data_IF_003914184116
#
_entry.id   IF_003914184116
#
_cell.length_a   1.000
_cell.length_b   1.000
_cell.length_c   1.000
_cell.angle_alpha   90.00
_cell.angle_beta   90.00
_cell.angle_gamma   90.00
#
_symmetry.space_group_name_H-M   'P 1'
#
loop_
_entity.id
_entity.type
_entity.pdbx_description
1 polymer ?
#
# COMPACT_ATOMS: atom_id res chain seq x y z
N UNK A 1 35.40 -24.32 -81.54
CA UNK A 1 35.28 -24.42 -79.80
C UNK A 1 35.06 -23.00 -79.17
N UNK A 2 35.62 -21.92 -79.90
CA UNK A 2 35.57 -20.71 -78.65
C UNK A 2 34.02 -20.22 -79.12
N UNK A 3 33.11 -20.29 -79.68
CA UNK A 3 31.70 -19.46 -79.08
C UNK A 3 30.97 -20.34 -78.07
N UNK A 4 31.10 -21.67 -78.49
CA UNK A 4 30.85 -22.01 -77.54
C UNK A 4 30.79 -22.30 -75.74
N UNK A 5 32.44 -22.26 -75.56
CA UNK A 5 33.38 -21.99 -74.70
C UNK A 5 32.77 -20.83 -73.86
N UNK A 6 32.83 -19.84 -75.17
CA UNK A 6 32.02 -18.50 -74.58
C UNK A 6 30.98 -18.19 -73.61
N UNK A 7 29.58 -18.90 -74.69
CA UNK A 7 28.17 -18.97 -74.37
C UNK A 7 28.50 -19.60 -72.77
N UNK A 8 28.68 -20.59 -72.79
CA UNK A 8 28.88 -21.57 -71.21
C UNK A 8 29.46 -21.19 -70.10
N UNK A 9 30.45 -20.29 -70.51
CA UNK A 9 31.29 -19.08 -69.25
C UNK A 9 30.22 -17.85 -69.05
N UNK A 10 29.26 -17.23 -70.41
CA UNK A 10 28.75 -16.04 -69.91
C UNK A 10 27.10 -17.12 -69.11
N UNK A 11 26.64 -18.46 -69.48
CA UNK A 11 25.87 -18.76 -68.76
C UNK A 11 26.09 -19.24 -66.90
N UNK A 12 27.25 -19.89 -66.89
CA UNK A 12 27.79 -20.18 -65.77
C UNK A 12 27.87 -18.68 -65.11
N UNK A 13 28.36 -17.70 -65.58
CA UNK A 13 28.73 -16.02 -64.54
C UNK A 13 27.47 -15.50 -64.19
N UNK A 14 26.13 -15.81 -65.41
CA UNK A 14 24.84 -15.06 -65.17
C UNK A 14 24.07 -16.09 -64.01
N UNK A 15 24.31 -17.14 -63.44
CA UNK A 15 24.18 -18.39 -62.93
C UNK A 15 24.72 -18.42 -61.48
N UNK A 16 26.28 -17.52 -61.52
CA UNK A 16 26.67 -17.19 -60.09
C UNK A 16 26.11 -16.00 -59.28
N UNK A 17 26.01 -15.36 -60.13
CA UNK A 17 25.57 -14.02 -59.55
C UNK A 17 23.88 -14.53 -58.84
N UNK A 18 23.02 -15.23 -59.83
CA UNK A 18 22.04 -15.63 -59.00
C UNK A 18 21.60 -16.05 -58.06
N UNK A 19 22.83 -17.07 -57.65
CA UNK A 19 22.86 -18.07 -56.63
C UNK A 19 23.50 -17.12 -55.35
N UNK A 20 24.62 -16.26 -55.98
CA UNK A 20 24.98 -15.17 -54.97
C UNK A 20 23.70 -14.42 -54.29
N UNK A 21 22.95 -13.82 -55.00
CA UNK A 21 21.95 -13.05 -54.62
C UNK A 21 21.00 -13.71 -53.90
N UNK A 22 21.07 -14.87 -53.80
CA UNK A 22 19.40 -15.62 -53.59
C UNK A 22 20.03 -16.15 -52.39
N UNK A 23 21.45 -16.33 -51.94
CA UNK A 23 22.08 -16.74 -50.51
C UNK A 23 22.21 -15.36 -50.00
N UNK A 24 22.32 -14.60 -50.44
CA UNK A 24 22.19 -12.93 -49.23
C UNK A 24 21.08 -12.70 -49.14
N UNK A 25 19.68 -13.15 -49.80
CA UNK A 25 18.36 -12.79 -49.75
C UNK A 25 18.18 -14.10 -48.60
N UNK A 26 18.48 -15.09 -48.93
CA UNK A 26 18.69 -16.46 -47.34
C UNK A 26 19.03 -16.20 -46.12
N UNK A 27 19.91 -15.39 -45.77
CA UNK A 27 21.21 -14.59 -44.90
C UNK A 27 20.31 -14.33 -44.15
N UNK A 28 19.67 -12.99 -44.99
CA UNK A 28 19.20 -11.31 -44.50
C UNK A 28 17.87 -12.00 -43.71
N UNK A 29 17.06 -13.01 -44.30
CA UNK A 29 15.67 -13.41 -44.23
C UNK A 29 15.77 -14.16 -42.33
N UNK A 30 16.92 -15.29 -42.77
CA UNK A 30 17.22 -15.84 -41.36
C UNK A 30 17.71 -14.54 -40.26
N UNK A 31 18.72 -13.69 -40.57
CA UNK A 31 18.99 -12.71 -39.78
C UNK A 31 17.61 -12.07 -38.68
N UNK A 32 16.75 -11.69 -39.71
CA UNK A 32 15.41 -10.40 -39.46
C UNK A 32 14.57 -11.33 -38.59
N UNK A 33 14.46 -12.99 -38.89
CA UNK A 33 13.76 -14.13 -38.01
C UNK A 33 14.60 -14.46 -37.04
N UNK A 34 15.67 -14.02 -36.59
CA UNK A 34 16.95 -14.08 -35.71
C UNK A 34 16.29 -12.71 -34.55
N UNK A 35 16.18 -11.52 -35.06
CA UNK A 35 15.85 -10.63 -34.82
C UNK A 35 15.11 -10.43 -34.07
N UNK A 36 13.71 -10.96 -34.59
CA UNK A 36 11.99 -11.18 -34.46
C UNK A 36 12.11 -12.00 -33.39
N UNK A 37 12.72 -13.02 -32.73
CA UNK A 37 12.25 -13.98 -32.38
C UNK A 37 13.02 -13.29 -30.82
N UNK A 38 14.17 -12.37 -31.03
CA UNK A 38 14.83 -12.64 -29.82
C UNK A 38 13.95 -10.82 -29.11
N UNK A 39 13.43 -10.17 -30.34
CA UNK A 39 12.48 -8.85 -30.07
C UNK A 39 11.22 -10.01 -29.37
N UNK A 40 10.73 -10.76 -29.80
CA UNK A 40 9.39 -11.39 -28.86
C UNK A 40 10.54 -11.85 -27.58
N UNK A 41 11.30 -12.40 -27.01
CA UNK A 41 11.92 -12.91 -26.03
C UNK A 41 11.57 -11.64 -25.17
N UNK A 42 12.60 -11.09 -25.66
CA UNK A 42 12.37 -9.83 -24.91
C UNK A 42 11.10 -9.27 -24.34
N UNK A 43 10.74 -8.88 -25.17
CA UNK A 43 8.80 -8.49 -24.74
C UNK A 43 8.12 -9.43 -24.56
N UNK A 44 8.41 -10.62 -24.11
CA UNK A 44 7.52 -11.80 -23.02
C UNK A 44 7.95 -11.34 -21.63
N UNK A 45 9.61 -10.84 -21.85
CA UNK A 45 10.40 -10.88 -20.20
C UNK A 45 10.15 -9.92 -20.16
N UNK A 46 9.94 -8.39 -20.57
CA UNK A 46 9.16 -7.06 -20.11
C UNK A 46 7.88 -7.32 -19.10
N UNK A 47 7.06 -8.30 -20.47
CA UNK A 47 5.82 -7.85 -20.06
C UNK A 47 5.63 -9.08 -18.52
N UNK A 48 6.38 -10.03 -18.91
CA UNK A 48 6.69 -10.76 -17.32
C UNK A 48 6.83 -10.18 -16.00
N UNK A 49 7.91 -9.33 -15.97
CA UNK A 49 8.31 -8.19 -15.23
C UNK A 49 7.13 -7.30 -14.80
N UNK A 50 6.62 -6.47 -15.65
CA UNK A 50 5.60 -5.84 -15.48
C UNK A 50 4.55 -6.05 -14.30
N UNK A 51 4.47 -7.83 -14.97
CA UNK A 51 3.58 -8.20 -14.44
C UNK A 51 3.40 -8.53 -13.06
N UNK A 52 4.71 -9.08 -12.51
CA UNK A 52 5.24 -9.74 -11.00
C UNK A 52 5.39 -8.02 -10.42
N UNK A 53 5.54 -7.05 -11.02
CA UNK A 53 5.78 -5.58 -10.66
C UNK A 53 4.11 -5.13 -10.03
N UNK A 54 3.26 -5.48 -10.54
CA UNK A 54 2.08 -4.95 -10.59
C UNK A 54 1.20 -6.36 -9.97
N UNK A 55 1.75 -7.43 -9.29
CA UNK A 55 1.15 -8.48 -8.38
C UNK A 55 1.83 -7.88 -6.72
N UNK A 56 3.03 -7.46 -6.85
CA UNK A 56 4.09 -6.69 -5.62
C UNK A 56 3.31 -5.32 -5.10
N UNK A 57 2.77 -4.23 -6.36
CA UNK A 57 2.12 -3.42 -6.14
C UNK A 57 0.81 -3.33 -5.51
N UNK A 58 0.42 -4.48 -6.18
CA UNK A 58 -1.38 -4.98 -5.31
C UNK A 58 -1.23 -5.46 -3.90
N UNK A 59 0.14 -6.35 -3.54
CA UNK A 59 0.32 -6.71 -2.23
C UNK A 59 0.47 -5.41 -1.39
N UNK A 60 1.53 -4.50 -1.51
CA UNK A 60 1.73 -3.26 -0.59
C UNK A 60 0.39 -2.79 -0.65
N UNK A 61 -0.35 -2.68 -1.78
CA UNK A 61 -1.23 -1.49 -1.30
C UNK A 61 -2.27 -1.87 -0.38
N UNK A 62 -2.64 -3.31 -0.47
CA UNK A 62 -3.72 -4.59 0.51
C UNK A 62 -3.07 -4.05 1.80
N UNK A 63 -1.42 -4.29 2.14
CA UNK A 63 -0.77 -4.05 3.27
C UNK A 63 -1.10 -2.45 3.69
N UNK A 64 -1.11 -1.83 3.29
CA UNK A 64 -0.89 -0.34 3.40
C UNK A 64 -2.31 -0.41 4.00
N UNK A 65 -3.61 -0.47 3.27
CA UNK A 65 -4.76 -0.41 3.47
C UNK A 65 -5.39 -0.94 4.71
N UNK A 66 -4.94 -2.40 5.21
CA UNK A 66 -5.03 -2.87 6.40
C UNK A 66 -4.51 -2.04 7.34
N UNK A 67 -2.91 -1.20 7.16
CA UNK A 67 -2.44 -0.47 8.27
C UNK A 67 -3.04 0.72 8.74
N UNK A 68 -3.50 1.66 7.40
CA UNK A 68 -4.87 2.24 7.36
C UNK A 68 -5.77 2.19 8.16
N UNK A 69 -6.31 1.41 8.06
CA UNK A 69 -8.04 1.18 8.82
C UNK A 69 -7.40 0.85 10.59
N UNK A 70 -6.21 -0.14 10.61
CA UNK A 70 -5.79 -0.73 11.72
C UNK A 70 -5.80 1.19 12.70
N UNK A 71 -4.94 2.13 11.96
CA UNK A 71 -4.61 3.55 12.69
C UNK A 71 -5.70 4.00 12.63
N UNK A 72 -6.55 4.21 12.27
CA UNK A 72 -8.24 4.82 12.18
C UNK A 72 -9.26 4.33 13.31
N UNK A 73 -9.32 2.78 13.61
CA UNK A 73 -9.49 2.16 14.49
C UNK A 73 -9.05 2.53 15.86
N UNK A 74 -7.36 2.23 16.19
CA UNK A 74 -6.82 3.08 17.07
C UNK A 74 -7.16 4.52 17.89
N UNK A 75 -7.24 5.42 16.96
CA UNK A 75 -7.56 6.88 16.68
C UNK A 75 -8.96 6.78 17.05
N UNK A 76 -9.96 6.01 16.91
CA UNK A 76 -10.65 6.50 17.33
C UNK A 76 -11.42 5.99 18.55
N UNK A 77 -10.95 4.58 18.84
CA UNK A 77 -10.65 4.32 20.26
C UNK A 77 -10.21 5.47 21.20
N UNK A 78 -9.22 5.75 20.94
CA UNK A 78 -8.78 6.62 21.83
C UNK A 78 -9.19 8.08 21.90
N UNK A 79 -10.17 8.53 20.87
CA UNK A 79 -10.80 9.79 20.99
C UNK A 79 -11.98 9.66 21.74
N UNK A 80 -12.74 8.22 21.56
CA UNK A 80 -13.95 8.08 22.34
C UNK A 80 -13.67 7.99 23.93
N UNK A 81 -12.41 7.53 24.24
CA UNK A 81 -12.28 7.32 25.32
C UNK A 81 -11.70 8.68 25.96
N UNK A 82 -10.95 9.74 25.22
CA UNK A 82 -10.70 10.76 25.62
C UNK A 82 -12.19 11.78 26.09
N UNK A 83 -12.96 11.41 24.94
CA UNK A 83 -14.69 12.24 25.16
C UNK A 83 -15.08 11.71 26.24
N UNK A 84 -14.91 10.66 26.88
CA UNK A 84 -15.42 9.96 28.13
C UNK A 84 -15.18 10.69 28.96
N UNK A 85 -13.86 10.94 29.46
CA UNK A 85 -13.22 11.36 30.29
C UNK A 85 -13.88 12.63 30.54
N UNK A 86 -13.60 13.73 29.53
CA UNK A 86 -13.80 14.89 29.63
C UNK A 86 -15.44 15.13 29.95
N UNK A 87 -16.43 14.07 29.23
CA UNK A 87 -17.87 14.25 30.18
C UNK A 87 -17.90 13.75 31.06
N UNK A 88 -17.12 13.37 32.22
CA UNK A 88 -17.07 12.89 33.43
C UNK A 88 -16.71 14.02 34.29
N UNK A 89 -15.64 14.51 33.31
CA UNK A 89 -14.67 15.93 34.36
C UNK A 89 -15.68 17.29 34.33
N UNK A 90 -16.50 17.21 33.31
CA UNK A 90 -17.38 18.24 33.18
C UNK A 90 -18.68 18.15 34.13
N UNK A 91 -19.05 16.81 34.04
CA UNK A 91 -20.52 16.52 35.12
C UNK A 91 -19.66 16.67 36.83
N UNK A 92 -18.44 16.26 37.40
CA UNK A 92 -17.84 16.75 38.35
C UNK A 92 -17.76 18.05 38.61
N UNK A 93 -17.33 18.96 37.63
CA UNK A 93 -17.38 20.30 37.88
C UNK A 93 -19.09 20.45 38.09
N UNK A 94 -19.65 20.44 37.75
CA UNK A 94 -21.23 21.19 37.52
C UNK A 94 -21.81 20.31 38.12
N UNK A 95 -21.34 19.61 39.45
CA UNK A 95 -21.93 18.87 40.91
C UNK A 95 -20.21 19.48 42.00
N UNK A 96 -19.67 19.95 41.79
CA UNK A 96 -18.86 20.97 42.55
C UNK A 96 -19.43 22.11 42.86
N UNK A 97 -19.29 23.00 41.73
CA UNK A 97 -20.15 23.66 41.52
C UNK A 97 -21.78 24.27 42.53
N UNK A 98 -22.22 23.01 42.24
CA UNK A 98 -23.78 22.68 42.97
C UNK A 98 -23.39 23.26 44.67
N UNK A 99 -22.71 22.36 44.58
CA UNK A 99 -22.49 22.16 46.56
C UNK A 99 -21.98 23.24 46.56
N UNK A 100 -20.86 24.20 46.47
CA UNK A 100 -20.35 25.25 46.59
C UNK A 100 -21.19 26.42 46.94
N UNK A 101 -21.96 26.44 45.98
CA UNK A 101 -22.95 27.68 45.29
C UNK A 101 -24.51 27.73 45.68
N UNK A 102 -25.18 26.65 46.38
CA UNK A 102 -26.87 26.24 46.49
C UNK A 102 -26.74 25.82 47.91
N UNK A 103 -27.89 26.43 48.67
CA UNK A 103 -28.40 26.28 49.98
C UNK A 103 -28.94 24.49 49.59
N UNK A 104 -28.07 23.51 49.00
CA UNK A 104 -28.93 22.22 49.74
C UNK A 104 -28.62 21.88 51.02
N UNK A 105 -29.61 20.21 51.28
CA UNK A 105 -29.45 19.72 51.86
C UNK A 105 -28.11 19.28 52.39
N UNK A 106 -27.67 18.58 53.58
CA UNK A 106 -26.31 18.23 53.87
C UNK A 106 -26.43 16.55 53.57
N UNK A 107 -27.96 15.74 52.92
CA UNK A 107 -27.65 15.04 52.59
C UNK A 107 -27.97 14.48 51.48
N UNK A 108 -27.92 16.11 50.54
CA UNK A 108 -27.91 15.93 49.07
C UNK A 108 -26.59 16.31 49.11
N UNK A 109 -25.72 17.28 49.56
CA UNK A 109 -24.22 17.33 49.31
C UNK A 109 -23.74 15.86 49.68
N UNK A 110 -23.95 15.10 50.66
CA UNK A 110 -23.09 13.65 51.01
C UNK A 110 -23.35 12.90 49.31
N UNK A 111 -24.59 12.77 48.97
CA UNK A 111 -24.80 12.18 47.98
C UNK A 111 -23.97 12.56 46.61
N UNK A 112 -24.06 13.80 46.17
CA UNK A 112 -23.26 14.34 45.24
C UNK A 112 -21.90 14.06 45.63
N UNK A 113 -20.95 14.18 46.39
CA UNK A 113 -19.62 14.04 46.95
C UNK A 113 -19.63 12.39 46.37
N UNK A 114 -20.25 11.52 47.21
CA UNK A 114 -19.91 10.07 46.89
C UNK A 114 -20.16 10.07 45.17
N UNK A 115 -20.75 10.87 44.30
CA UNK A 115 -21.02 10.67 43.37
C UNK A 115 -19.94 10.85 42.35
N UNK A 116 -19.45 11.99 43.14
CA UNK A 116 -18.54 13.01 42.28
C UNK A 116 -16.85 11.82 42.25
N UNK A 117 -17.20 11.45 43.99
CA UNK A 117 -15.46 10.12 44.00
C UNK A 117 -15.79 9.06 43.00
N UNK A 118 -17.35 8.17 43.01
CA UNK A 118 -17.12 7.22 42.29
C UNK A 118 -16.39 7.92 40.16
N UNK A 119 -17.00 9.10 39.67
CA UNK A 119 -16.93 9.52 39.03
C UNK A 119 -15.32 9.64 38.75
N UNK A 120 -14.45 9.96 39.88
CA UNK A 120 -12.89 9.77 39.56
C UNK A 120 -12.52 8.89 39.41
N UNK A 121 -12.74 7.72 39.91
CA UNK A 121 -12.55 6.59 40.25
C UNK A 121 -12.40 6.20 38.37
N UNK A 122 -13.30 6.08 38.08
CA UNK A 122 -13.83 5.80 36.62
C UNK A 122 -13.08 6.74 35.71
N UNK A 123 -13.04 8.06 36.07
CA UNK A 123 -12.19 8.75 35.34
C UNK A 123 -10.75 7.89 35.64
N UNK A 124 -9.92 7.92 36.36
CA UNK A 124 -8.73 7.02 36.61
C UNK A 124 -8.62 5.68 35.65
N UNK A 125 -9.71 4.80 35.85
CA UNK A 125 -9.65 4.27 35.38
C UNK A 125 -9.46 4.02 33.63
N UNK A 126 -10.07 5.35 33.43
CA UNK A 126 -10.58 5.84 31.32
C UNK A 126 -9.03 6.28 31.31
N UNK A 127 -8.18 6.76 32.27
CA UNK A 127 -7.05 7.30 31.85
C UNK A 127 -6.00 6.42 31.77
N UNK A 128 -6.21 5.43 32.61
CA UNK A 128 -5.32 3.91 32.51
C UNK A 128 -5.32 3.58 30.88
N UNK A 129 -6.69 3.44 30.48
CA UNK A 129 -7.02 2.60 29.45
C UNK A 129 -6.18 3.77 28.23
N UNK A 130 -6.69 5.44 28.21
CA UNK A 130 -6.11 6.00 27.44
C UNK A 130 -4.46 5.88 27.45
N UNK A 131 -3.49 5.56 28.07
CA UNK A 131 -1.97 5.58 28.13
C UNK A 131 -1.90 4.34 27.24
N UNK A 132 -2.64 2.79 27.72
CA UNK A 132 -2.78 1.93 26.68
C UNK A 132 -2.43 2.23 25.71
N UNK A 133 -4.08 2.93 25.36
CA UNK A 133 -4.26 3.26 23.81
C UNK A 133 -3.18 4.07 23.55
N UNK A 134 -2.72 5.03 23.68
CA UNK A 134 -1.79 5.70 22.81
C UNK A 134 -0.43 4.88 22.85
N UNK A 135 0.14 4.18 23.99
CA UNK A 135 1.45 3.38 23.57
C UNK A 135 0.79 2.50 22.35
N UNK A 136 -0.52 1.92 22.30
CA UNK A 136 -1.02 0.82 21.11
C UNK A 136 -0.88 1.66 19.77
N UNK A 137 -1.55 3.07 19.75
CA UNK A 137 -1.28 3.73 18.53
C UNK A 137 0.08 4.17 18.44
N UNK A 138 0.75 4.59 18.91
CA UNK A 138 2.07 4.79 18.63
C UNK A 138 3.12 3.33 18.34
N UNK A 139 2.76 2.36 18.85
CA UNK A 139 3.18 1.09 17.94
C UNK A 139 2.82 0.92 16.51
N UNK A 140 1.32 1.26 16.26
CA UNK A 140 0.55 1.10 15.46
C UNK A 140 1.12 2.22 13.62
N UNK A 141 1.72 3.89 14.25
CA UNK A 141 2.40 4.51 13.78
C UNK A 141 3.79 3.73 12.89
N UNK A 142 4.38 3.16 14.45
CA UNK A 142 6.09 3.00 13.81
C UNK A 142 6.21 1.92 12.62
N UNK A 143 4.54 1.03 12.68
CA UNK A 143 4.47 0.35 11.63
C UNK A 143 4.08 0.27 9.74
N UNK A 144 3.62 2.11 9.77
CA UNK A 144 3.21 2.58 8.79
C UNK A 144 4.18 3.08 8.20
#
# INVERSE_FOLDING_TARGET
MDKIFKTLVVVLLLNSHSFFAQTQIAKQDLELQKSEIQAQKTLKEYHKKLDDKIEILKRDQKEFEKKKKNLAKSENNLKTTKAKVEKLEMANQKMENKINTFSVSDEEIQKQRIKIKENEVNIQKLKLTQITQEKELEKVMSTI
#
